data_IF_812894953780
#
_entry.id   IF_812894953780
#
_cell.length_a   1.000
_cell.length_b   1.000
_cell.length_c   1.000
_cell.angle_alpha   90.00
_cell.angle_beta   90.00
_cell.angle_gamma   90.00
#
_symmetry.space_group_name_H-M   'P 1'
#
loop_
_entity.id
_entity.type
_entity.pdbx_description
1 polymer ?
#
# COMPACT_ATOMS: atom_id res chain seq x y z
N UNK A 1 32.85 7.23 -57.04
CA UNK A 1 31.67 7.20 -56.48
C UNK A 1 31.63 5.57 -55.18
N UNK A 2 32.20 4.79 -55.42
CA UNK A 2 31.73 3.29 -54.82
C UNK A 2 32.75 3.49 -53.65
N UNK A 3 34.39 3.92 -53.68
CA UNK A 3 35.22 4.65 -51.95
C UNK A 3 34.41 5.44 -51.21
N UNK A 4 33.88 6.52 -51.92
CA UNK A 4 33.10 7.99 -51.16
C UNK A 4 31.80 6.67 -50.19
N UNK A 5 31.22 6.29 -50.86
CA UNK A 5 29.85 5.30 -50.11
C UNK A 5 30.52 4.48 -49.08
N UNK A 6 31.63 4.18 -49.35
CA UNK A 6 32.03 2.80 -48.56
C UNK A 6 32.79 3.70 -46.75
N UNK A 7 33.42 4.95 -47.02
CA UNK A 7 33.95 6.05 -46.29
C UNK A 7 32.46 6.69 -45.44
N UNK A 8 31.76 6.96 -45.64
CA UNK A 8 30.39 7.40 -45.38
C UNK A 8 29.99 6.30 -44.46
N UNK A 9 29.52 4.75 -45.18
CA UNK A 9 28.82 4.04 -44.37
C UNK A 9 29.90 3.58 -43.32
N UNK A 10 31.61 3.59 -43.49
CA UNK A 10 32.06 3.55 -41.90
C UNK A 10 31.96 4.12 -41.16
N UNK A 11 31.47 5.66 -41.58
CA UNK A 11 31.47 6.42 -40.33
C UNK A 11 30.00 6.46 -39.67
N UNK A 12 28.85 5.84 -40.90
CA UNK A 12 27.62 5.70 -40.00
C UNK A 12 27.87 4.60 -38.72
N UNK A 13 28.62 3.24 -39.13
CA UNK A 13 28.66 2.40 -38.51
C UNK A 13 29.25 2.69 -36.89
N UNK A 14 30.41 3.47 -37.36
CA UNK A 14 31.33 3.86 -36.10
C UNK A 14 30.72 4.81 -35.33
N UNK A 15 29.41 5.99 -35.98
CA UNK A 15 29.03 6.68 -35.03
C UNK A 15 27.53 6.07 -34.54
N UNK A 16 27.58 4.90 -35.10
CA UNK A 16 26.33 4.11 -34.67
C UNK A 16 26.78 3.04 -33.38
N UNK A 17 28.27 2.73 -33.47
CA UNK A 17 28.25 1.68 -32.66
C UNK A 17 29.13 2.69 -31.01
N UNK A 18 29.47 3.86 -31.09
CA UNK A 18 29.62 4.96 -30.21
C UNK A 18 28.42 5.72 -29.84
N UNK A 19 27.23 5.95 -30.41
CA UNK A 19 25.82 6.01 -30.15
C UNK A 19 25.75 4.92 -29.55
N UNK A 20 26.12 4.09 -29.95
CA UNK A 20 25.38 3.02 -28.70
C UNK A 20 25.99 2.30 -27.46
N UNK A 21 27.44 2.54 -27.61
CA UNK A 21 28.18 2.44 -26.41
C UNK A 21 27.93 3.96 -25.52
N UNK A 22 28.01 5.08 -25.86
CA UNK A 22 27.51 5.87 -25.14
C UNK A 22 26.04 5.92 -24.25
N UNK A 23 25.12 5.18 -25.49
CA UNK A 23 23.83 4.80 -24.84
C UNK A 23 23.72 3.72 -24.18
N UNK A 24 24.48 2.54 -23.85
CA UNK A 24 24.66 1.36 -23.11
C UNK A 24 25.81 1.85 -21.95
N UNK A 25 26.36 2.80 -21.82
CA UNK A 25 27.44 2.86 -20.81
C UNK A 25 26.93 3.96 -19.92
N UNK A 26 25.40 5.13 -20.00
CA UNK A 26 25.05 6.00 -19.47
C UNK A 26 23.55 5.23 -18.87
N UNK A 27 23.10 4.79 -19.72
CA UNK A 27 21.74 3.59 -19.17
C UNK A 27 22.18 2.41 -18.18
N UNK A 28 23.41 2.15 -18.58
CA UNK A 28 23.62 0.63 -17.64
C UNK A 28 24.94 0.65 -16.82
N UNK A 29 25.54 1.56 -16.65
CA UNK A 29 26.64 1.93 -15.39
C UNK A 29 25.78 2.75 -14.16
N UNK A 30 25.33 1.29 -13.49
CA UNK A 30 25.15 0.90 -12.05
C UNK A 30 23.81 0.32 -12.56
N UNK A 31 23.59 -1.15 -12.16
CA UNK A 31 22.73 -1.47 -12.26
C UNK A 31 21.81 -1.29 -10.45
N UNK A 32 20.62 -0.32 -10.73
CA UNK A 32 19.98 0.16 -9.58
C UNK A 32 19.22 -0.91 -9.60
N UNK A 33 18.85 -1.67 -10.24
CA UNK A 33 18.01 -2.97 -10.30
C UNK A 33 18.82 -4.42 -9.38
N UNK A 34 18.59 -4.77 -8.71
CA UNK A 34 18.66 -6.51 -8.35
C UNK A 34 18.74 -7.15 -8.72
N UNK A 35 19.75 -8.25 -9.03
CA UNK A 35 19.61 -9.51 -9.68
C UNK A 35 19.12 -10.86 -8.86
N UNK A 36 19.47 -11.50 -8.50
CA UNK A 36 18.37 -12.88 -8.58
C UNK A 36 19.08 -13.30 -7.34
N UNK A 37 20.54 -13.00 -7.41
CA UNK A 37 21.45 -13.36 -6.62
C UNK A 37 21.42 -12.45 -5.14
N UNK A 38 21.69 -11.43 -5.50
CA UNK A 38 21.52 -10.16 -4.42
C UNK A 38 20.48 -10.61 -3.56
N UNK A 39 19.05 -10.76 -4.06
CA UNK A 39 17.99 -11.01 -3.17
C UNK A 39 18.16 -12.18 -2.36
N UNK A 40 18.72 -13.38 -2.77
CA UNK A 40 18.74 -14.75 -2.54
C UNK A 40 19.76 -14.33 -0.92
N UNK A 41 21.03 -13.31 -0.92
CA UNK A 41 21.23 -13.06 0.35
C UNK A 41 20.33 -12.85 1.72
N UNK A 42 20.53 -14.01 2.35
CA UNK A 42 19.55 -13.49 3.83
C UNK A 42 19.99 -12.51 4.94
N UNK A 43 20.64 -11.88 4.57
CA UNK A 43 21.05 -10.59 5.31
C UNK A 43 20.92 -8.76 4.38
N UNK A 44 20.08 -9.27 3.20
CA UNK A 44 19.45 -8.68 2.21
C UNK A 44 19.10 -7.21 2.87
N UNK A 45 18.15 -7.44 3.46
CA UNK A 45 17.26 -6.55 4.69
C UNK A 45 18.32 -5.98 5.41
N UNK A 46 19.44 -6.20 6.01
CA UNK A 46 19.29 -5.86 7.35
C UNK A 46 20.32 -4.26 7.40
N UNK A 47 20.64 -4.09 5.87
CA UNK A 47 20.78 -2.93 5.80
C UNK A 47 20.02 -1.58 5.48
N UNK A 48 18.79 -2.43 4.85
CA UNK A 48 17.56 -1.45 4.36
C UNK A 48 16.67 -0.75 5.28
N UNK A 49 16.31 0.07 5.19
CA UNK A 49 15.19 1.41 6.19
C UNK A 49 13.79 1.32 6.01
N UNK A 50 13.74 1.10 4.25
CA UNK A 50 12.63 1.45 3.63
C UNK A 50 12.18 0.33 2.63
N UNK A 51 10.97 0.18 2.28
CA UNK A 51 10.32 -0.31 0.96
C UNK A 51 9.15 0.49 0.42
N UNK A 52 9.23 1.01 -0.44
CA UNK A 52 7.77 1.52 -1.90
C UNK A 52 8.16 0.47 -2.85
N UNK A 53 6.44 0.29 -2.78
CA UNK A 53 5.90 -0.19 -3.69
C UNK A 53 5.33 0.32 -4.81
N UNK A 54 5.73 0.46 -5.98
CA UNK A 54 5.29 0.97 -7.16
C UNK A 54 4.67 0.23 -8.14
N UNK A 55 3.56 0.58 -8.59
CA UNK A 55 3.08 -0.28 -10.19
C UNK A 55 2.00 1.11 -10.95
N UNK A 56 1.69 0.41 -12.26
CA UNK A 56 0.69 0.96 -12.82
C UNK A 56 -0.58 0.64 -12.85
N UNK A 57 -1.23 1.17 -13.59
CA UNK A 57 -2.72 1.23 -12.87
C UNK A 57 -3.08 0.27 -13.78
N UNK A 58 -4.29 -0.38 -13.57
CA UNK A 58 -4.65 -1.94 -14.37
C UNK A 58 -5.10 -1.30 -15.57
N UNK A 59 -5.94 -0.37 -15.99
CA UNK A 59 -6.46 0.43 -16.89
C UNK A 59 -5.07 0.57 -18.25
N UNK A 60 -3.65 0.55 -17.54
CA UNK A 60 -2.66 0.31 -18.39
C UNK A 60 -2.40 -0.57 -19.10
N UNK A 61 -2.37 -1.51 -17.95
CA UNK A 61 -2.10 -3.04 -18.11
C UNK A 61 -3.04 -3.70 -19.22
N UNK A 62 -4.04 -3.56 -20.23
CA UNK A 62 -4.23 -3.92 -21.34
C UNK A 62 -3.85 -4.63 -21.70
N UNK A 63 -2.59 -4.37 -22.25
CA UNK A 63 -1.58 -5.56 -23.04
C UNK A 63 -1.14 -6.42 -22.37
N UNK A 64 -0.89 -6.52 -21.08
CA UNK A 64 -0.06 -7.52 -20.07
C UNK A 64 1.17 -6.70 -19.71
N UNK A 65 1.14 -5.90 -20.11
CA UNK A 65 2.93 -5.09 -20.23
C UNK A 65 2.41 -4.15 -18.86
N UNK A 66 1.99 -4.44 -17.86
CA UNK A 66 2.12 -3.34 -16.59
C UNK A 66 2.90 -3.94 -16.13
N UNK A 67 3.57 -2.89 -15.10
CA UNK A 67 5.10 -3.04 -14.42
C UNK A 67 4.67 -2.85 -13.00
N UNK A 68 5.45 -3.24 -11.74
CA UNK A 68 5.84 -2.93 -10.78
C UNK A 68 7.38 -3.07 -10.16
N UNK A 69 7.18 -2.23 -9.52
CA UNK A 69 8.42 -2.39 -8.61
C UNK A 69 8.55 -2.02 -7.18
N UNK A 70 9.45 -3.02 -6.71
CA UNK A 70 10.16 -3.08 -5.10
C UNK A 70 10.82 -2.56 -5.29
N UNK A 71 11.21 -0.95 -4.28
CA UNK A 71 12.06 -0.06 -4.39
C UNK A 71 12.38 0.08 -2.40
N UNK A 72 13.49 -0.83 -2.36
CA UNK A 72 14.13 -0.73 -1.12
C UNK A 72 15.06 0.50 -0.94
N UNK A 73 15.11 1.20 0.00
CA UNK A 73 16.07 2.17 0.39
C UNK A 73 16.73 1.78 1.41
N UNK A 74 18.36 1.63 1.05
CA UNK A 74 18.93 1.52 2.72
C UNK A 74 18.92 2.73 3.40
N UNK A 75 19.65 2.36 4.92
CA UNK A 75 20.39 2.99 5.94
C UNK A 75 20.70 4.37 5.24
N UNK A 76 21.71 4.70 4.48
CA UNK A 76 22.03 5.91 3.49
C UNK A 76 21.48 6.34 2.88
N UNK A 77 19.66 5.96 2.43
CA UNK A 77 19.20 6.54 1.51
C UNK A 77 19.62 6.29 -0.06
N UNK A 78 20.57 5.39 -0.11
CA UNK A 78 20.74 4.44 -1.63
C UNK A 78 19.15 3.70 -2.03
N UNK A 79 18.75 4.25 -3.03
CA UNK A 79 17.77 3.13 -3.59
C UNK A 79 18.04 2.15 -4.33
N UNK A 80 17.78 0.84 -4.40
CA UNK A 80 17.69 -0.37 -5.31
C UNK A 80 16.41 -1.04 -5.55
N UNK A 81 15.99 -1.20 -6.93
CA UNK A 81 15.00 -1.54 -7.47
C UNK A 81 14.85 -3.21 -7.68
N UNK A 82 13.49 -3.75 -7.41
CA UNK A 82 13.01 -5.43 -8.11
C UNK A 82 12.19 -4.81 -9.40
N UNK A 83 12.33 -5.34 -10.13
CA UNK A 83 11.44 -5.52 -10.76
C UNK A 83 10.72 -6.64 -11.25
N UNK A 84 9.05 -6.19 -11.16
CA UNK A 84 8.22 -7.23 -11.20
C UNK A 84 7.23 -7.08 -12.12
N UNK A 85 6.22 -8.25 -11.78
CA UNK A 85 5.02 -8.54 -13.33
C UNK A 85 3.92 -7.19 -12.41
N UNK A 86 2.87 -6.64 -13.18
CA UNK A 86 2.00 -5.77 -13.15
C UNK A 86 1.20 -6.06 -11.94
N UNK A 87 0.47 -4.84 -10.96
CA UNK A 87 -0.09 -5.53 -9.86
C UNK A 87 -0.73 -3.84 -9.42
N UNK A 88 -2.25 -3.56 -9.89
CA UNK A 88 -2.63 -2.42 -9.45
C UNK A 88 -2.63 -2.28 -8.05
N UNK A 89 -2.56 -1.39 -7.51
CA UNK A 89 -2.48 -1.57 -5.81
C UNK A 89 -2.37 -2.44 -4.87
N UNK A 90 -1.01 -2.98 -5.62
CA UNK A 90 -0.35 -4.21 -4.89
C UNK A 90 0.29 -3.44 -3.93
N UNK A 91 0.48 -4.52 -2.82
CA UNK A 91 0.98 -3.96 -1.17
C UNK A 91 1.65 -5.04 -1.08
N UNK A 92 2.55 -4.62 0.31
CA UNK A 92 3.51 -5.62 0.70
C UNK A 92 3.20 -5.88 2.58
N UNK A 93 3.35 -7.21 2.86
CA UNK A 93 3.79 -7.55 4.05
C UNK A 93 5.21 -7.44 4.82
N UNK A 94 5.30 -7.83 6.04
CA UNK A 94 6.83 -7.81 6.60
C UNK A 94 6.27 -8.77 8.10
N UNK A 95 7.40 -9.98 8.15
CA UNK A 95 7.07 -10.59 9.49
C UNK A 95 8.81 -10.51 9.93
N UNK A 96 9.00 -9.70 11.01
CA UNK A 96 10.78 -10.05 11.64
C UNK A 96 11.48 -9.54 10.25
N UNK A 97 12.33 -10.46 10.27
CA UNK A 97 13.42 -9.92 9.09
C UNK A 97 12.90 -10.47 7.44
N UNK A 98 11.79 -10.67 7.36
CA UNK A 98 11.24 -11.13 5.82
C UNK A 98 10.05 -10.04 5.11
N UNK A 99 10.26 -10.08 4.14
CA UNK A 99 9.34 -9.26 3.53
C UNK A 99 8.64 -9.66 2.07
N UNK A 100 7.63 -9.89 2.00
CA UNK A 100 6.64 -10.56 1.10
C UNK A 100 6.01 -9.06 0.42
N UNK A 101 6.20 -9.88 -0.69
CA UNK A 101 6.44 -8.78 -2.67
C UNK A 101 5.06 -9.99 -3.00
N UNK A 102 4.27 -8.94 -3.62
CA UNK A 102 2.85 -10.04 -4.57
C UNK A 102 3.07 -9.51 -6.18
N UNK A 103 3.05 -9.62 -7.02
CA UNK A 103 2.53 -9.83 -8.07
C UNK A 103 1.27 -10.41 -8.60
N UNK A 104 1.19 -10.00 -10.38
CA UNK A 104 -0.44 -10.58 -10.88
C UNK A 104 0.01 -12.07 -10.91
N UNK A 105 1.27 -12.75 -11.09
CA UNK A 105 0.94 -14.00 -11.02
C UNK A 105 2.02 -14.72 -9.89
N UNK A 106 2.86 -14.17 -9.50
CA UNK A 106 3.56 -14.90 -8.68
C UNK A 106 3.75 -13.72 -7.19
N UNK A 107 4.39 -14.68 -5.95
CA UNK A 107 4.92 -13.99 -4.66
C UNK A 107 6.32 -14.47 -4.43
N UNK A 108 6.64 -13.18 -3.63
CA UNK A 108 7.93 -13.05 -3.56
C UNK A 108 7.89 -13.41 -1.88
N UNK A 109 9.02 -14.14 -1.21
CA UNK A 109 9.43 -14.13 0.25
C UNK A 109 11.04 -13.67 0.18
N UNK A 110 11.31 -12.21 0.57
CA UNK A 110 12.44 -11.76 0.43
C UNK A 110 13.16 -11.84 2.41
N UNK A 111 14.96 -12.09 2.32
CA UNK A 111 15.21 -11.29 3.79
C UNK A 111 15.65 -12.83 4.07
N UNK A 112 15.52 -12.98 5.21
CA UNK A 112 15.82 -14.53 6.09
C UNK A 112 15.87 -15.51 4.84
N UNK A 113 15.10 -16.02 3.62
CA UNK A 113 15.07 -16.96 2.92
C UNK A 113 14.71 -15.82 1.40
N UNK A 114 15.11 -15.97 0.71
CA UNK A 114 14.41 -15.83 -1.05
C UNK A 114 13.97 -17.39 -1.18
N UNK A 115 12.38 -17.06 -1.54
CA UNK A 115 11.59 -17.61 -2.08
C UNK A 115 10.71 -17.04 -2.87
N UNK A 116 10.66 -17.84 -4.25
CA UNK A 116 9.39 -17.01 -5.32
C UNK A 116 8.45 -18.35 -5.88
N UNK A 117 7.01 -18.15 -5.92
CA UNK A 117 6.00 -18.92 -5.54
C UNK A 117 5.38 -18.27 -7.33
N UNK A 118 5.59 -19.04 -7.68
CA UNK A 118 4.72 -18.90 -9.22
C UNK A 118 3.03 -19.68 -9.22
N UNK A 119 2.24 -18.65 -9.89
CA UNK A 119 0.70 -19.49 -9.91
C UNK A 119 0.06 -19.56 -11.62
N UNK A 120 0.73 -20.35 -12.62
CA UNK A 120 0.80 -20.19 -14.24
C UNK A 120 -0.58 -20.90 -14.56
N UNK A 121 -0.88 -22.08 -13.92
CA UNK A 121 -2.12 -22.02 -14.26
C UNK A 121 -3.86 -21.73 -13.66
N UNK A 122 -3.46 -20.26 -12.93
CA UNK A 122 -4.28 -19.43 -12.18
C UNK A 122 -5.01 -18.43 -12.78
N UNK A 123 -5.74 -17.56 -12.66
CA UNK A 123 -5.88 -16.35 -13.18
C UNK A 123 -5.09 -15.01 -12.69
N UNK A 124 -4.58 -14.25 -13.21
CA UNK A 124 -3.45 -12.97 -13.09
C UNK A 124 -4.39 -12.27 -12.27
N UNK A 125 -3.95 -11.65 -11.17
CA UNK A 125 -5.00 -10.86 -10.24
C UNK A 125 -4.09 -9.33 -10.74
N UNK A 126 -4.63 -8.69 -10.59
CA UNK A 126 -4.93 -7.40 -11.12
C UNK A 126 -5.47 -6.01 -9.94
N UNK A 127 -5.51 -6.39 -8.93
CA UNK A 127 -6.00 -5.09 -8.26
C UNK A 127 -5.89 -5.98 -6.36
N UNK A 128 -5.13 -5.21 -5.62
CA UNK A 128 -4.51 -5.67 -4.78
C UNK A 128 -5.49 -4.75 -3.27
N UNK A 129 -5.92 -5.86 -2.28
CA UNK A 129 -6.64 -5.07 -1.19
C UNK A 129 -5.64 -5.05 0.21
N UNK A 130 -5.05 -6.37 0.43
CA UNK A 130 -4.54 -6.11 1.52
C UNK A 130 -3.83 -7.58 1.63
N UNK A 131 -2.19 -6.84 1.38
CA UNK A 131 -1.26 -7.92 2.20
C UNK A 131 -1.07 -8.14 3.58
N UNK A 132 -0.52 -9.22 4.28
CA UNK A 132 -0.06 -9.20 5.52
C UNK A 132 0.58 -10.72 5.92
N UNK A 133 0.55 -10.70 7.22
CA UNK A 133 0.89 -11.97 8.05
C UNK A 133 0.53 -12.09 9.20
N UNK A 134 0.02 -13.24 9.52
CA UNK A 134 -1.07 -14.31 10.11
C UNK A 134 0.52 -15.07 11.16
N UNK A 135 0.48 -14.23 12.39
CA UNK A 135 1.73 -14.82 13.36
C UNK A 135 1.20 -16.34 13.54
N UNK A 136 0.00 -16.58 14.13
CA UNK A 136 -0.67 -18.16 14.49
C UNK A 136 -0.52 -19.27 13.51
N UNK A 137 -0.57 -19.02 12.24
CA UNK A 137 -0.62 -19.46 11.44
C UNK A 137 0.68 -19.86 10.83
N UNK A 138 1.57 -18.72 11.20
CA UNK A 138 2.79 -18.73 10.01
C UNK A 138 2.76 -18.72 8.72
N UNK A 139 2.02 -17.70 8.39
CA UNK A 139 2.08 -17.90 6.86
C UNK A 139 1.26 -16.06 6.63
N UNK A 140 2.03 -15.93 5.29
CA UNK A 140 1.65 -14.41 4.78
C UNK A 140 0.12 -14.71 4.00
N UNK A 141 -0.51 -13.35 3.35
CA UNK A 141 -1.29 -13.58 2.73
C UNK A 141 -1.56 -12.22 1.53
N UNK A 142 -2.35 -12.92 0.84
CA UNK A 142 -2.48 -11.25 0.32
C UNK A 142 -4.41 -11.61 -0.10
N UNK A 143 -5.05 -10.50 -0.13
CA UNK A 143 -6.43 -10.31 -0.79
C UNK A 143 -6.55 -9.34 -1.76
N UNK A 144 -7.31 -9.64 -2.99
CA UNK A 144 -7.10 -8.95 -4.16
C UNK A 144 -8.90 -8.62 -4.50
N UNK A 145 -9.15 -7.35 -4.88
CA UNK A 145 -10.56 -7.53 -5.32
C UNK A 145 -10.44 -7.86 -6.93
N UNK A 146 -10.84 -9.08 -6.95
CA UNK A 146 -10.77 -9.75 -8.12
C UNK A 146 -11.54 -9.27 -9.49
N UNK A 147 -12.92 -9.47 -9.10
CA UNK A 147 -13.64 -9.11 -10.51
C UNK A 147 -15.48 -9.67 -10.18
N UNK A 148 -16.15 -9.69 -11.36
CA UNK A 148 -17.65 -10.08 -11.30
C UNK A 148 -17.41 -11.20 -11.80
N UNK A 149 -18.69 -11.90 -10.62
CA UNK A 149 -18.99 -13.38 -10.92
C UNK A 149 -20.04 -13.84 -12.37
N UNK A 150 -20.23 -14.74 -12.14
CA UNK A 150 -21.19 -15.62 -13.35
C UNK A 150 -22.43 -14.36 -13.22
N UNK A 151 -23.13 -13.99 -12.79
CA UNK A 151 -23.80 -13.04 -12.63
C UNK A 151 -23.24 -11.45 -12.21
N UNK A 152 -24.51 -10.23 -13.06
CA UNK A 152 -23.50 -8.99 -12.76
C UNK A 152 -23.68 -8.39 -11.04
N UNK A 153 -24.61 -9.15 -10.44
CA UNK A 153 -24.76 -8.84 -8.85
C UNK A 153 -23.17 -9.36 -8.46
N UNK A 154 -22.72 -10.39 -8.47
CA UNK A 154 -21.52 -11.53 -7.79
C UNK A 154 -20.36 -10.60 -7.90
N UNK A 155 -19.61 -10.14 -7.07
CA UNK A 155 -18.43 -9.41 -7.15
C UNK A 155 -17.28 -10.51 -5.79
N UNK A 156 -16.01 -11.26 -6.37
CA UNK A 156 -14.96 -11.80 -5.34
C UNK A 156 -14.03 -11.00 -5.21
N UNK A 157 -13.18 -11.45 -4.13
CA UNK A 157 -12.00 -11.09 -3.92
C UNK A 157 -11.26 -12.60 -3.47
N UNK A 158 -10.52 -12.62 -4.62
CA UNK A 158 -9.46 -14.17 -3.80
C UNK A 158 -8.69 -13.98 -3.07
N UNK A 159 -8.09 -14.67 -2.71
CA UNK A 159 -7.17 -15.02 -1.28
C UNK A 159 -5.70 -15.72 -1.62
N UNK A 160 -4.37 -15.04 -1.84
CA UNK A 160 -3.26 -16.07 -1.87
C UNK A 160 -2.77 -16.16 -0.65
N UNK A 161 -2.12 -17.66 -0.24
CA UNK A 161 -1.87 -17.62 1.44
C UNK A 161 -0.61 -18.67 1.65
N UNK A 162 0.09 -18.60 2.58
CA UNK A 162 1.09 -19.46 2.05
C UNK A 162 2.79 -19.25 3.01
N UNK A 163 3.40 -19.91 2.72
CA UNK A 163 4.38 -19.78 3.34
C UNK A 163 5.97 -20.17 2.63
N UNK A 164 7.23 -20.08 3.07
CA UNK A 164 8.49 -20.45 2.56
C UNK A 164 8.21 -22.51 2.12
N UNK A 165 7.06 -23.12 2.82
CA UNK A 165 7.00 -24.18 2.56
C UNK A 165 5.80 -24.64 0.99
N UNK A 166 5.02 -23.20 0.83
CA UNK A 166 4.03 -23.43 -0.38
C UNK A 166 2.99 -22.40 0.02
N UNK A 167 2.46 -21.81 -1.12
CA UNK A 167 1.21 -21.16 -1.41
C UNK A 167 0.32 -21.99 -1.93
N UNK A 168 -0.83 -21.48 -1.17
CA UNK A 168 -2.43 -21.97 -1.63
C UNK A 168 -2.93 -20.46 -2.44
N UNK A 169 -3.55 -20.80 -3.53
CA UNK A 169 -4.58 -19.93 -4.06
C UNK A 169 -6.29 -20.74 -3.79
N UNK A 170 -7.17 -19.31 -3.82
CA UNK A 170 -8.60 -19.98 -3.95
C UNK A 170 -9.20 -20.27 -2.60
N UNK A 171 -8.98 -18.86 -1.53
CA UNK A 171 -9.74 -18.24 -1.14
C UNK A 171 -10.89 -17.32 -1.60
N UNK A 172 -11.86 -17.47 -1.52
CA UNK A 172 -13.14 -16.78 -2.28
C UNK A 172 -13.56 -16.09 -0.98
N UNK A 173 -13.39 -14.86 -0.87
CA UNK A 173 -14.56 -14.02 -0.35
C UNK A 173 -15.47 -13.28 -1.02
N UNK A 174 -16.87 -13.52 -1.13
CA UNK A 174 -17.43 -13.24 -2.62
C UNK A 174 -18.15 -12.00 -2.10
N UNK A 175 -17.55 -11.13 -1.90
CA UNK A 175 -17.47 -9.63 -1.96
C UNK A 175 -16.60 -8.64 -2.20
N UNK A 176 -16.81 -7.21 -2.88
CA UNK A 176 -16.12 -5.94 -3.68
C UNK A 176 -16.08 -5.60 -1.90
N UNK A 177 -14.50 -5.74 -1.31
CA UNK A 177 -13.61 -4.90 -0.32
C UNK A 177 -13.61 -3.30 -0.56
N UNK A 178 -14.16 -2.80 0.25
CA UNK A 178 -14.34 -1.10 0.32
C UNK A 178 -13.09 -1.31 0.99
N UNK A 179 -12.83 -1.82 2.26
CA UNK A 179 -11.76 -0.94 3.06
C UNK A 179 -11.52 -2.41 4.14
N UNK A 180 -9.81 -2.65 4.46
CA UNK A 180 -9.89 -3.51 5.08
C UNK A 180 -8.51 -3.10 6.69
N UNK A 181 -8.39 -3.91 7.44
CA UNK A 181 -7.72 -3.97 8.03
C UNK A 181 -7.32 -5.13 8.76
N UNK A 182 -5.66 -5.67 9.48
CA UNK A 182 -5.35 -6.35 9.69
C UNK A 182 -4.28 -6.20 11.35
N UNK A 183 -4.97 -6.84 12.22
CA UNK A 183 -4.57 -6.33 13.70
C UNK A 183 -4.23 -8.07 14.52
N UNK A 184 -3.07 -7.93 14.82
CA UNK A 184 -2.48 -9.04 15.23
C UNK A 184 -3.02 -10.60 13.95
N UNK A 185 -3.47 -11.31 14.19
CA UNK A 185 -3.92 -12.68 13.64
C UNK A 185 -5.92 -12.32 13.10
N UNK A 186 -6.02 -11.37 13.29
CA UNK A 186 -7.40 -10.90 13.29
C UNK A 186 -7.78 -9.74 11.40
N UNK A 187 -8.51 -10.16 10.73
CA UNK A 187 -8.53 -9.34 8.91
C UNK A 187 -9.99 -9.22 9.17
N UNK A 188 -9.98 -7.72 9.64
CA UNK A 188 -11.21 -7.40 8.99
C UNK A 188 -11.68 -6.57 7.86
N UNK A 189 -13.06 -6.59 7.41
CA UNK A 189 -13.18 -6.19 5.65
C UNK A 189 -14.74 -5.42 6.67
N UNK A 190 -14.29 -4.02 5.12
CA UNK A 190 -15.79 -3.95 5.11
C UNK A 190 -16.28 -4.28 3.48
N UNK A 191 -17.57 -4.77 3.59
CA UNK A 191 -17.81 -5.20 2.18
C UNK A 191 -19.06 -4.25 1.79
N UNK A 192 -19.17 -3.51 0.48
CA UNK A 192 -20.26 -3.17 -0.10
C UNK A 192 -21.52 -4.22 -0.17
N UNK A 193 -23.16 -3.30 -0.09
CA UNK A 193 -23.75 -4.29 -0.23
C UNK A 193 -25.01 -3.63 -1.24
N UNK A 194 -24.25 -3.78 -2.98
CA UNK A 194 -25.08 -2.69 -3.63
C UNK A 194 -26.20 -2.87 -3.90
N UNK A 195 -26.80 -3.33 -3.38
CA UNK A 195 -28.12 -3.45 -3.42
C UNK A 195 -29.21 -2.05 -3.16
N UNK A 196 -28.94 -1.58 -4.06
CA UNK A 196 -29.66 -0.13 -4.78
C UNK A 196 -30.97 -0.21 -3.52
N UNK A 197 -30.84 0.39 -1.98
CA UNK A 197 -32.11 0.84 -1.68
C UNK A 197 -32.09 2.69 -1.02
N UNK A 198 -33.50 2.89 -1.57
CA UNK A 198 -33.55 4.10 -0.92
C UNK A 198 -33.74 4.55 0.43
N UNK A 199 -32.71 3.90 1.41
CA UNK A 199 -32.77 4.24 2.69
C UNK A 199 -31.33 4.65 3.25
N UNK A 200 -30.35 4.77 2.08
CA UNK A 200 -29.20 4.88 2.21
C UNK A 200 -28.20 3.74 1.89
N UNK A 201 -26.88 4.25 2.01
CA UNK A 201 -25.74 2.85 2.04
C UNK A 201 -25.75 2.34 3.13
N UNK A 202 -25.64 1.12 2.83
CA UNK A 202 -25.40 -0.07 3.92
C UNK A 202 -23.88 -0.75 3.05
N UNK A 203 -23.35 -0.89 4.42
CA UNK A 203 -21.80 -1.61 4.33
C UNK A 203 -22.02 -2.44 5.65
N UNK A 204 -20.83 -3.83 5.16
CA UNK A 204 -21.60 -4.77 6.84
C UNK A 204 -19.61 -4.94 7.16
N UNK A 205 -19.20 -4.84 8.47
CA UNK A 205 -18.40 -5.54 8.76
C UNK A 205 -18.21 -6.78 8.85
N UNK A 206 -17.18 -7.35 8.49
CA UNK A 206 -16.83 -8.99 8.24
C UNK A 206 -15.50 -9.16 8.83
N UNK A 207 -15.48 -10.67 9.60
CA UNK A 207 -13.88 -10.78 10.04
C UNK A 207 -13.69 -11.96 8.75
N UNK A 208 -12.78 -11.56 8.15
CA UNK A 208 -12.13 -13.47 7.31
C UNK A 208 -11.15 -14.04 8.34
N UNK A 209 -11.24 -15.10 8.29
CA UNK A 209 -10.31 -16.39 9.16
C UNK A 209 -9.41 -16.91 8.05
N UNK A 210 -8.49 -17.08 7.56
CA UNK A 210 -7.35 -17.86 7.02
C UNK A 210 -6.66 -18.76 7.51
N UNK A 211 -6.49 -19.91 7.42
CA UNK A 211 -5.88 -21.16 7.78
C UNK A 211 -5.70 -21.70 6.65
N UNK A 212 -4.61 -23.14 6.50
CA UNK A 212 -4.27 -24.18 6.20
C UNK A 212 -5.36 -25.00 5.49
N UNK A 213 -6.92 -24.89 6.40
CA UNK A 213 -8.65 -25.33 5.60
C UNK A 213 -9.08 -24.46 4.99
N UNK A 214 -8.59 -23.45 4.49
CA UNK A 214 -9.61 -22.52 3.42
C UNK A 214 -9.33 -21.14 4.13
N UNK A 215 -10.28 -20.28 3.62
CA UNK A 215 -10.75 -18.76 3.83
C UNK A 215 -12.14 -19.04 4.27
N UNK A 216 -12.07 -18.70 5.22
CA UNK A 216 -14.07 -18.18 5.82
C UNK A 216 -14.07 -16.82 6.34
N UNK A 217 -15.37 -16.44 5.85
CA UNK A 217 -15.70 -14.88 5.92
C UNK A 217 -16.81 -15.08 6.88
N UNK A 218 -17.33 -13.83 8.06
CA UNK A 218 -18.13 -14.25 9.08
C UNK A 218 -18.56 -12.69 9.06
N UNK A 219 -19.53 -12.57 9.12
CA UNK A 219 -20.82 -11.35 8.98
C UNK A 219 -20.58 -10.75 10.90
N UNK A 220 -20.19 -9.76 10.58
CA UNK A 220 -20.19 -9.60 12.39
C UNK A 220 -21.47 -8.65 13.00
N UNK A 221 -21.02 -7.59 11.95
CA UNK A 221 -22.78 -6.92 11.85
C UNK A 221 -22.84 -6.12 10.50
N UNK A 222 -23.69 -5.28 10.44
CA UNK A 222 -24.22 -4.44 9.49
C UNK A 222 -24.18 -2.48 9.72
N UNK A 223 -23.83 -2.09 9.18
CA UNK A 223 -23.25 -0.79 9.60
C UNK A 223 -24.31 -0.30 8.60
N UNK A 224 -25.45 0.72 9.28
CA UNK A 224 -26.22 1.71 8.66
C UNK A 224 -26.13 3.03 8.44
N UNK A 225 -26.10 3.55 7.53
CA UNK A 225 -25.73 5.67 7.45
C UNK A 225 -26.90 6.14 7.07
N UNK A 226 -27.26 7.54 7.29
CA UNK A 226 -28.21 7.81 6.81
C UNK A 226 -27.69 8.81 5.86
N UNK A 227 -26.53 9.32 5.80
CA UNK A 227 -25.62 9.83 4.87
C UNK A 227 -24.92 9.09 4.02
N UNK A 228 -24.13 9.51 3.27
CA UNK A 228 -22.69 8.20 2.45
C UNK A 228 -21.63 8.55 3.04
N UNK A 229 -21.41 7.87 4.09
CA UNK A 229 -19.89 8.26 4.73
C UNK A 229 -19.13 7.07 3.79
N UNK A 230 -17.70 7.12 3.67
CA UNK A 230 -16.42 6.66 3.31
C UNK A 230 -15.39 5.63 4.00
N UNK A 231 -15.77 4.68 4.44
CA UNK A 231 -14.44 3.92 5.11
C UNK A 231 -13.34 3.99 4.51
N UNK A 232 -12.31 3.90 5.57
CA UNK A 232 -11.22 4.62 5.09
C UNK A 232 -9.96 3.65 5.55
N UNK A 233 -10.32 2.89 7.16
CA UNK A 233 -9.70 1.95 7.40
C UNK A 233 -10.01 1.52 8.81
N UNK A 234 -9.47 0.77 9.21
CA UNK A 234 -9.86 -0.39 10.66
C UNK A 234 -8.76 -0.83 11.76
N UNK A 235 -9.27 -0.46 12.82
CA UNK A 235 -8.26 -0.67 13.71
C UNK A 235 -9.07 -2.00 15.46
N UNK A 236 -8.53 -2.34 15.85
CA UNK A 236 -8.89 -2.98 16.56
C UNK A 236 -8.11 -2.81 17.76
N UNK A 237 -8.90 -3.48 18.85
CA UNK A 237 -8.44 -3.72 20.37
C UNK A 237 -9.02 -5.20 20.70
N UNK A 238 -8.45 -5.77 22.61
CA UNK A 238 -9.61 -7.14 22.45
C UNK A 238 -10.89 -7.09 22.40
N UNK A 239 -11.09 -6.13 22.72
CA UNK A 239 -13.06 -5.75 22.95
C UNK A 239 -13.85 -4.85 21.76
N UNK A 240 -12.80 -3.93 21.10
CA UNK A 240 -13.51 -3.08 20.41
C UNK A 240 -12.79 -3.56 18.91
N UNK A 241 -13.58 -3.45 17.53
CA UNK A 241 -13.59 -2.98 16.11
C UNK A 241 -13.82 -1.26 15.80
N UNK A 242 -12.84 -0.85 15.31
CA UNK A 242 -12.78 0.60 15.27
C UNK A 242 -12.78 0.92 13.84
N UNK A 243 -13.79 1.29 13.12
CA UNK A 243 -14.09 1.61 11.72
C UNK A 243 -13.83 3.18 11.55
N UNK A 244 -12.86 3.82 10.93
CA UNK A 244 -12.40 5.44 10.76
C UNK A 244 -13.17 5.50 9.11
N UNK A 245 -13.87 6.63 9.35
CA UNK A 245 -14.92 6.87 7.83
C UNK A 245 -14.51 8.85 7.75
N UNK A 246 -14.87 8.83 6.64
CA UNK A 246 -14.72 10.00 6.08
C UNK A 246 -16.07 10.67 5.68
N UNK A 247 -16.72 11.83 6.17
CA UNK A 247 -17.97 12.13 5.64
C UNK A 247 -18.01 13.36 4.96
N UNK A 248 -17.96 13.27 3.84
CA UNK A 248 -18.04 14.84 3.10
C UNK A 248 -19.96 15.36 3.30
N UNK A 249 -19.71 16.68 3.45
CA UNK A 249 -21.05 17.35 3.76
C UNK A 249 -21.29 18.22 2.58
N UNK A 250 -20.08 19.10 1.71
CA UNK A 250 -20.12 19.71 0.68
C UNK A 250 -18.60 20.16 0.20
N UNK A 251 -18.39 20.68 -0.58
CA UNK A 251 -16.53 20.66 -0.94
C UNK A 251 -15.88 21.41 0.16
N UNK A 252 -16.59 22.00 1.08
CA UNK A 252 -15.55 22.93 2.28
C UNK A 252 -15.88 22.49 3.45
N UNK A 253 -17.33 21.49 3.66
CA UNK A 253 -17.31 20.90 5.27
C UNK A 253 -16.98 19.33 4.92
N UNK A 254 -16.86 18.79 6.15
CA UNK A 254 -16.80 17.51 5.99
C UNK A 254 -16.45 17.05 7.79
N UNK A 255 -16.45 15.89 7.92
CA UNK A 255 -15.95 15.23 9.56
C UNK A 255 -15.23 14.04 9.01
N UNK A 256 -13.95 13.94 10.10
CA UNK A 256 -13.69 12.09 10.27
C UNK A 256 -14.30 11.26 11.36
N UNK A 257 -15.00 10.06 11.43
CA UNK A 257 -15.63 9.59 12.53
C UNK A 257 -14.93 7.99 12.59
N UNK A 258 -14.84 7.99 14.00
CA UNK A 258 -14.29 6.45 14.97
C UNK A 258 -16.30 5.71 14.90
N UNK A 259 -16.65 4.59 14.15
CA UNK A 259 -16.92 3.67 14.57
C UNK A 259 -17.02 2.73 15.37
N UNK A 260 -17.13 3.18 16.84
CA UNK A 260 -16.90 1.62 17.90
C UNK A 260 -17.71 0.54 17.73
N UNK A 261 -17.19 -0.13 17.69
CA UNK A 261 -17.89 -1.83 17.42
C UNK A 261 -17.51 -2.88 18.56
N UNK A 262 -18.55 -3.06 19.96
CA UNK A 262 -18.58 -4.61 20.55
C UNK A 262 -18.03 -5.77 19.58
N UNK A 263 -16.83 -6.18 19.92
CA UNK A 263 -17.00 -7.82 18.99
C UNK A 263 -17.65 -8.58 19.56
N UNK A 264 -18.53 -8.84 20.54
CA UNK A 264 -19.28 -8.99 21.49
C UNK A 264 -20.78 -9.04 21.07
N UNK A 265 -20.92 -7.65 21.83
CA UNK A 265 -22.22 -7.37 21.33
C UNK A 265 -23.28 -6.95 20.20
N UNK A 266 -21.84 -6.37 19.17
CA UNK A 266 -22.24 -5.76 17.58
C UNK A 266 -22.79 -4.19 18.53
N UNK A 267 -22.55 -3.85 19.40
CA UNK A 267 -23.06 -2.26 20.06
C UNK A 267 -22.15 -1.79 19.46
N UNK A 268 -22.79 -0.53 18.64
CA UNK A 268 -21.94 0.44 17.57
C UNK A 268 -22.26 1.75 18.68
N UNK A 269 -21.18 2.47 18.90
CA UNK A 269 -21.04 3.86 19.32
C UNK A 269 -20.10 4.65 17.88
N UNK A 270 -20.85 6.22 17.88
CA UNK A 270 -20.12 6.57 16.90
C UNK A 270 -19.82 8.18 17.88
N UNK A 271 -18.19 8.22 17.40
CA UNK A 271 -17.41 9.29 17.94
C UNK A 271 -17.07 10.51 16.28
N UNK A 272 -17.31 11.70 16.78
CA UNK A 272 -16.45 12.75 15.69
C UNK A 272 -15.09 12.62 16.14
N UNK A 273 -14.01 12.25 15.02
CA UNK A 273 -12.51 12.41 15.24
C UNK A 273 -12.37 14.13 15.33
N UNK A 274 -12.67 14.24 13.76
CA UNK A 274 -12.45 15.54 13.33
C UNK A 274 -12.94 16.26 13.26
N UNK A 275 -13.47 17.46 12.81
CA UNK A 275 -15.09 18.30 11.90
C UNK A 275 -13.70 19.14 11.51
N UNK A 276 -13.92 19.68 9.74
CA UNK A 276 -13.86 20.52 8.85
C UNK A 276 -15.12 21.46 8.50
N UNK A 277 -14.67 22.81 8.36
CA UNK A 277 -15.18 23.95 7.95
C UNK A 277 -15.09 24.89 7.57
N UNK A 278 -15.37 25.08 6.46
CA UNK A 278 -15.11 25.89 5.53
C UNK A 278 -13.50 25.85 4.85
N UNK A 279 -13.25 24.85 4.33
CA UNK A 279 -11.74 24.02 3.87
C UNK A 279 -11.95 24.48 2.18
N UNK A 280 -10.56 24.98 1.85
CA UNK A 280 -10.55 25.52 0.55
C UNK A 280 -10.83 24.31 -0.46
N UNK A 281 -10.37 22.86 0.11
CA UNK A 281 -11.06 21.85 -0.56
C UNK A 281 -11.12 20.57 0.60
N UNK A 282 -12.09 20.21 0.84
CA UNK A 282 -12.90 19.07 1.56
C UNK A 282 -11.89 17.80 1.38
N UNK A 283 -11.15 17.30 0.44
CA UNK A 283 -10.05 15.96 -0.01
C UNK A 283 -9.32 15.98 0.72
N UNK A 284 -8.56 16.85 1.14
CA UNK A 284 -7.63 17.47 2.08
C UNK A 284 -8.07 16.74 3.74
N UNK A 285 -8.57 16.43 3.51
CA UNK A 285 -9.56 15.48 4.74
C UNK A 285 -9.23 13.97 4.63
N UNK A 286 -8.71 13.64 4.02
CA UNK A 286 -8.21 12.29 3.47
C UNK A 286 -6.52 11.63 3.95
N UNK A 287 -6.46 10.97 4.11
CA UNK A 287 -5.10 10.73 4.98
C UNK A 287 -4.27 10.40 3.84
N UNK A 288 -3.51 10.43 3.12
CA UNK A 288 -2.52 9.77 2.32
C UNK A 288 -1.84 8.79 2.12
N UNK A 289 -2.26 7.83 3.07
CA UNK A 289 -2.72 6.32 2.67
C UNK A 289 -3.70 5.72 3.37
N UNK A 290 -4.94 5.20 2.99
CA UNK A 290 -6.17 5.34 3.40
C UNK A 290 -6.12 3.62 4.26
N UNK A 291 -5.24 2.99 3.91
CA UNK A 291 -5.91 2.05 4.09
C UNK A 291 -4.85 1.60 5.53
N UNK A 292 -3.81 2.94 5.52
CA UNK A 292 -2.47 2.17 6.94
C UNK A 292 -2.64 3.94 7.85
N UNK A 293 -4.05 4.41 7.11
CA UNK A 293 -4.27 5.70 7.58
C UNK A 293 -4.29 6.01 9.37
N UNK A 294 -3.95 4.75 9.87
CA UNK A 294 -4.26 4.52 11.67
C UNK A 294 -3.40 3.89 12.46
N UNK A 295 -3.12 4.27 13.46
CA UNK A 295 -2.08 3.49 14.31
C UNK A 295 -2.55 3.82 15.62
N UNK A 296 -2.69 1.82 16.09
CA UNK A 296 -3.03 2.14 18.07
C UNK A 296 -1.75 2.46 19.07
N UNK A 297 -1.51 3.26 19.34
CA UNK A 297 -0.25 3.11 20.31
C UNK A 297 -0.57 2.95 21.85
N UNK A 298 -0.39 2.78 22.51
CA UNK A 298 -1.71 2.24 23.83
C UNK A 298 -3.26 2.03 23.59
N UNK A 299 -3.40 3.28 24.33
CA UNK A 299 -5.15 3.44 24.51
C UNK A 299 -5.53 4.35 23.34
N UNK A 300 -4.55 5.20 23.04
CA UNK A 300 -4.99 5.91 21.54
C UNK A 300 -4.94 5.48 20.53
N UNK A 301 -5.83 5.92 19.66
CA UNK A 301 -5.78 5.56 18.30
C UNK A 301 -5.61 6.75 17.46
N UNK A 302 -4.29 7.25 16.83
CA UNK A 302 -3.80 8.17 15.78
C UNK A 302 -4.21 8.33 14.39
N UNK A 303 -4.71 9.27 13.95
CA UNK A 303 -4.91 9.48 12.59
C UNK A 303 -4.62 10.59 12.31
N UNK A 304 -3.49 10.47 10.76
CA UNK A 304 -3.01 12.05 10.47
C UNK A 304 -3.47 12.30 9.25
N UNK A 305 -4.11 13.12 8.72
CA UNK A 305 -4.65 13.82 7.22
C UNK A 305 -3.45 14.48 6.72
N UNK A 306 -3.91 14.75 5.40
CA UNK A 306 -3.22 15.11 4.57
C UNK A 306 -2.83 16.80 4.46
N UNK A 307 -3.21 17.39 6.08
CA UNK A 307 -2.70 18.73 5.99
C UNK A 307 -1.34 18.22 6.81
N UNK A 308 -1.10 16.69 7.87
CA UNK A 308 -0.35 17.24 8.56
C UNK A 308 -0.99 17.24 10.35
N UNK A 309 -2.06 17.22 10.06
CA UNK A 309 -2.81 17.34 11.50
C UNK A 309 -3.37 15.77 11.91
N UNK A 310 -2.76 15.91 13.31
CA UNK A 310 -2.54 14.92 14.01
C UNK A 310 -3.88 14.94 15.45
N UNK A 311 -4.61 13.76 14.63
CA UNK A 311 -6.05 13.47 15.73
C UNK A 311 -5.70 12.30 16.13
N UNK A 312 -6.03 11.98 17.84
CA UNK A 312 -6.18 10.74 18.60
C UNK A 312 -7.75 11.04 19.45
N UNK A 313 -8.11 9.86 19.31
CA UNK A 313 -8.79 8.90 20.08
C UNK A 313 -8.47 8.00 21.08
N UNK A 314 -9.04 8.84 22.22
CA UNK A 314 -8.56 7.73 23.55
C UNK A 314 -9.62 6.81 23.71
N UNK A 315 -9.55 5.55 23.80
CA UNK A 315 -10.12 4.08 23.33
C UNK A 315 -10.79 4.10 24.87
N UNK A 316 -10.29 4.09 26.21
CA UNK A 316 -10.90 4.27 27.25
C UNK A 316 -11.81 5.21 27.84
N UNK A 317 -11.93 6.72 27.75
CA UNK A 317 -12.11 7.95 27.57
C UNK A 317 -12.88 8.45 26.52
N UNK A 318 -13.02 7.99 25.98
CA UNK A 318 -13.87 8.15 24.30
C UNK A 318 -13.66 9.20 23.74
N UNK A 319 -12.20 9.82 24.20
CA UNK A 319 -12.31 11.73 24.03
C UNK A 319 -11.64 11.72 22.59
N UNK A 320 -11.75 12.20 21.71
CA UNK A 320 -11.46 12.82 20.24
C UNK A 320 -10.53 13.87 20.41
N UNK A 321 -9.39 14.22 20.03
CA UNK A 321 -8.77 15.49 20.17
C UNK A 321 -7.60 15.56 18.85
N UNK A 322 -7.37 16.87 18.96
CA UNK A 322 -6.67 17.48 18.10
C UNK A 322 -5.65 17.50 18.71
N UNK A 323 -4.73 16.72 18.53
CA UNK A 323 -3.36 16.55 19.36
C UNK A 323 -2.00 17.20 19.05
N UNK A 324 -1.47 17.62 17.77
CA UNK A 324 -0.50 18.56 17.10
C UNK A 324 -0.82 18.82 15.50
N UNK A 325 -0.27 19.00 14.89
CA UNK A 325 -0.28 19.47 13.38
C UNK A 325 1.70 19.19 13.56
N UNK A 326 2.11 18.29 12.40
CA UNK A 326 3.62 17.96 12.39
C UNK A 326 3.97 19.44 11.69
N UNK A 327 5.32 19.74 12.45
CA UNK A 327 6.27 20.61 12.16
C UNK A 327 6.67 20.81 11.11
N UNK A 328 6.08 22.18 9.65
CA UNK A 328 7.19 21.77 8.25
C UNK A 328 6.87 21.07 7.61
N UNK A 329 5.13 19.94 8.14
CA UNK A 329 4.63 19.15 7.18
C UNK A 329 4.47 19.61 5.64
N UNK A 330 4.85 18.76 4.41
CA UNK A 330 4.43 19.22 3.62
C UNK A 330 3.67 17.51 3.18
N UNK A 331 2.91 17.81 2.17
CA UNK A 331 2.23 16.41 1.65
C UNK A 331 2.97 15.83 0.88
N UNK A 332 2.85 14.77 1.19
CA UNK A 332 3.82 13.70 0.50
C UNK A 332 3.39 12.32 -0.75
N UNK A 333 3.95 11.36 -0.87
CA UNK A 333 3.00 10.62 -1.62
C UNK A 333 2.60 9.44 -1.12
N UNK A 334 3.56 8.95 0.07
CA UNK A 334 2.97 7.49 0.74
C UNK A 334 3.17 8.06 2.31
N UNK A 335 2.13 7.35 3.52
CA UNK A 335 2.86 7.59 4.42
C UNK A 335 2.68 6.36 5.38
N UNK A 336 3.61 5.76 6.32
CA UNK A 336 3.42 4.73 7.29
C UNK A 336 3.71 5.03 8.76
N UNK A 337 3.02 4.49 9.62
CA UNK A 337 3.49 4.53 11.17
C UNK A 337 4.29 3.03 11.59
N UNK A 338 4.71 3.96 12.55
CA UNK A 338 6.22 3.06 13.06
C UNK A 338 6.74 3.00 13.96
N UNK A 339 6.22 2.35 15.48
CA UNK A 339 6.10 2.50 16.56
C UNK A 339 6.04 4.33 16.90
N UNK A 340 6.23 4.65 17.31
CA UNK A 340 6.37 6.42 18.39
C UNK A 340 6.09 7.79 16.93
N UNK A 341 6.28 6.84 15.54
CA UNK A 341 7.02 7.78 14.70
C UNK A 341 6.16 7.45 13.22
N UNK A 342 5.51 8.84 12.88
CA UNK A 342 4.90 9.04 11.49
C UNK A 342 5.75 9.37 10.05
N UNK A 343 6.29 8.45 9.22
CA UNK A 343 6.87 8.20 8.19
C UNK A 343 6.01 8.81 6.69
N UNK A 344 6.68 9.92 6.26
CA UNK A 344 6.28 10.53 4.90
C UNK A 344 6.89 9.99 4.10
N UNK A 345 6.95 9.40 2.86
CA UNK A 345 7.62 9.18 1.45
C UNK A 345 7.21 10.25 0.61
N UNK A 346 8.12 11.29 0.12
CA UNK A 346 7.76 12.13 -0.73
C UNK A 346 8.53 12.50 -2.10
N UNK A 347 8.43 12.32 -3.12
CA UNK A 347 9.05 13.66 -4.51
C UNK A 347 8.58 14.88 -4.46
N UNK A 348 9.34 16.11 -4.47
CA UNK A 348 9.23 17.25 -4.61
C UNK A 348 9.51 17.30 -5.83
N UNK A 349 8.75 17.69 -6.73
CA UNK A 349 8.54 18.57 -8.08
C UNK A 349 9.84 19.33 -8.59
N UNK A 350 9.70 20.55 -7.73
CA UNK A 350 10.50 21.44 -7.85
C UNK A 350 12.12 20.98 -8.12
N UNK A 351 12.11 19.96 -6.94
CA UNK A 351 13.79 19.81 -7.09
C UNK A 351 14.55 18.25 -7.69
N UNK A 352 12.70 17.97 -8.13
CA UNK A 352 12.95 16.60 -8.41
C UNK A 352 13.83 15.61 -7.40
N UNK A 353 13.74 15.82 -6.25
CA UNK A 353 14.66 15.32 -5.47
C UNK A 353 13.78 13.95 -4.44
N UNK A 354 13.36 12.63 -4.29
CA UNK A 354 12.46 11.72 -3.37
C UNK A 354 13.40 11.71 -2.04
N UNK A 355 12.73 11.56 -0.88
CA UNK A 355 12.85 11.79 1.02
C UNK A 355 12.35 11.02 1.75
N UNK A 356 12.57 10.54 2.54
CA UNK A 356 11.86 10.11 3.69
C UNK A 356 11.95 10.77 4.78
N UNK A 357 10.44 11.44 5.38
CA UNK A 357 10.70 12.52 6.78
C UNK A 357 10.56 11.89 7.46
N UNK A 358 10.77 11.61 8.61
CA UNK A 358 10.09 11.56 10.00
C UNK A 358 9.72 11.99 11.05
N UNK A 359 8.61 11.85 11.49
CA UNK A 359 8.01 12.92 12.58
C UNK A 359 7.59 11.73 13.87
N UNK A 360 8.07 12.48 14.89
CA UNK A 360 7.61 12.19 16.52
C UNK A 360 5.72 12.49 16.74
N UNK A 361 5.48 11.61 16.71
CA UNK A 361 4.06 11.50 17.12
C UNK A 361 3.31 12.08 18.29
N UNK A 362 4.19 12.04 19.26
CA UNK A 362 4.53 12.70 20.25
C UNK A 362 4.97 14.69 20.67
N UNK A 363 5.31 15.44 20.04
CA UNK A 363 6.32 16.12 19.78
C UNK A 363 5.86 17.09 18.46
N UNK A 364 5.14 16.41 17.39
CA UNK A 364 5.32 16.58 16.10
C UNK A 364 6.08 17.23 15.15
N UNK A 365 7.11 17.46 16.04
CA UNK A 365 8.85 17.73 15.12
C UNK A 365 9.14 16.44 14.51
N UNK A 366 9.58 17.42 13.20
CA UNK A 366 10.36 16.89 12.02
C UNK A 366 12.02 16.07 12.89
N UNK A 367 12.16 15.10 12.84
CA UNK A 367 13.13 14.66 13.90
C UNK A 367 14.39 13.96 12.30
N UNK A 368 13.77 13.41 11.68
CA UNK A 368 15.02 12.98 10.53
C UNK A 368 14.24 12.88 9.10
N UNK A 369 15.27 13.58 8.26
CA UNK A 369 14.91 13.77 6.79
C UNK A 369 16.22 13.21 6.00
N UNK A 370 15.60 12.29 5.42
CA UNK A 370 16.29 11.50 4.34
C UNK A 370 16.47 11.66 3.53
N UNK A 371 17.02 12.18 2.06
CA UNK A 371 17.31 12.17 0.61
C UNK A 371 17.33 11.27 0.02
N UNK A 372 16.51 10.17 -0.61
CA UNK A 372 16.59 8.98 -1.47
C UNK A 372 17.01 9.41 -2.97
N UNK A 373 18.34 8.36 -3.22
CA UNK A 373 19.00 8.36 -4.34
C UNK A 373 18.83 7.20 -5.18
N UNK A 374 19.15 7.41 -6.46
CA UNK A 374 18.86 6.63 -7.02
C UNK A 374 17.18 6.02 -8.06
N UNK A 375 16.48 6.65 -7.43
CA UNK A 375 15.19 6.66 -8.10
C UNK A 375 14.90 7.21 -8.82
N UNK A 376 15.39 8.00 -9.58
CA UNK A 376 15.59 8.55 -10.93
C UNK A 376 15.88 7.71 -12.23
N UNK A 377 17.14 7.32 -11.69
CA UNK A 377 17.65 6.07 -12.64
C UNK A 377 16.50 4.96 -12.80
N UNK A 378 16.22 4.41 -11.78
CA UNK A 378 14.89 3.13 -11.54
C UNK A 378 13.96 3.54 -12.72
N UNK A 379 13.39 5.02 -12.29
CA UNK A 379 11.97 5.05 -12.86
C UNK A 379 12.27 5.32 -14.75
N UNK A 380 14.47 5.70 -15.08
CA UNK A 380 14.35 6.34 -16.15
C UNK A 380 14.34 5.03 -17.31
N UNK A 381 14.46 4.03 -16.70
CA UNK A 381 14.24 2.55 -17.36
C UNK A 381 12.64 1.88 -17.63
N UNK A 382 11.99 2.81 -17.37
CA UNK A 382 10.23 2.42 -17.56
C UNK A 382 10.43 2.35 -19.02
N UNK A 383 10.54 1.37 -19.76
CA UNK A 383 10.80 1.30 -21.52
C UNK A 383 9.50 1.62 -22.41
N UNK A 384 8.43 1.57 -21.79
CA UNK A 384 6.51 1.96 -22.29
C UNK A 384 5.93 2.51 -22.15
N UNK A 385 6.69 3.20 -21.30
CA UNK A 385 6.01 5.29 -21.01
C UNK A 385 4.79 4.94 -19.95
N UNK A 386 4.22 3.90 -19.66
CA UNK A 386 3.43 3.74 -18.92
C UNK A 386 3.54 4.65 -17.08
N UNK A 387 2.16 4.96 -16.70
CA UNK A 387 2.22 5.87 -15.50
C UNK A 387 2.70 4.61 -14.22
N UNK A 388 3.44 5.46 -13.02
CA UNK A 388 3.55 4.09 -12.21
C UNK A 388 3.58 5.17 -10.95
N UNK A 389 2.90 5.32 -10.13
CA UNK A 389 2.22 5.04 -8.93
C UNK A 389 3.03 4.58 -7.94
N UNK A 390 3.13 5.32 -6.33
CA UNK A 390 3.53 4.54 -5.58
C UNK A 390 2.44 4.08 -5.40
N UNK A 391 2.24 2.83 -4.62
CA UNK A 391 1.24 2.15 -4.09
C UNK A 391 0.90 1.59 -2.69
N UNK A 392 2.33 1.08 -2.27
CA UNK A 392 2.48 0.92 -0.59
C UNK A 392 3.90 1.56 -0.31
N UNK A 393 4.10 1.82 1.17
CA UNK A 393 5.18 2.27 1.39
C UNK A 393 5.20 1.59 2.79
N UNK A 394 6.23 1.32 3.53
CA UNK A 394 6.66 0.22 4.96
C UNK A 394 8.05 0.85 5.28
N UNK A 395 8.28 0.77 6.62
CA UNK A 395 9.42 1.09 7.45
C UNK A 395 9.94 -0.15 8.03
N UNK A 396 11.25 -0.29 7.56
CA UNK A 396 11.93 -1.53 7.77
C UNK A 396 13.06 -1.20 9.11
N UNK A 397 13.54 -2.30 10.25
CA UNK A 397 13.54 -2.16 11.03
C UNK A 397 15.13 -2.15 10.88
#
# INVERSE_FOLDING_TARGET
>A
MKKKIVIILSIIIVLAIGFFYIFVNNVFVENVFLDADELKKPDFLNDKKAVIYFSSPDYENIDGMGASYAVFVDKNGQATGVRMNGLDNGMMAKDGHRVFLEEEDKVRIIGDHYKEFRFPDEEAQSFGELSGYLKKDNMFFSIYNTGQGKSEDEYYSDVRYGNEKGFHTVGTIPHFIVTSGQIDDHIYIITDNDKNEEDGRKVELREVHINKKGVKVKLITNLKFKDNPSPITIQADEKYVYVIMNLQKDDHNGKTLVIRINKKTHHQDRFTLAKYKGMADVNYIRPLDIKKSTHMLGDELYYVNMLGDVYTFNTKTEKSKKKLSLQGYQSGDRAAFHGKYYYVYKYNEKTHKYSINQYDLKTGELVKQQEIKGMKKIFSMNFFGKSIFSNDFMILD
#
